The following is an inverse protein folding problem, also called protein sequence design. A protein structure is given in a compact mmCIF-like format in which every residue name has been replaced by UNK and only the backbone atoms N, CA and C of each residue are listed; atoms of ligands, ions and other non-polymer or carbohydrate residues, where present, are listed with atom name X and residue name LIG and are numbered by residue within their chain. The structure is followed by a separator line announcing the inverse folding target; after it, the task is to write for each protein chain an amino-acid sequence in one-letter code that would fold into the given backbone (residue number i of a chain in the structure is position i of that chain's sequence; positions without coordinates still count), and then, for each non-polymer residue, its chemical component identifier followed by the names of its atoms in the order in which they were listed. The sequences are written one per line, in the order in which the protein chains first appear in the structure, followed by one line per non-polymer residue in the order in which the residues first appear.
data_IF_933313752425
#
_entry.id   IF_933313752425
#
_cell.length_a   1.000
_cell.length_b   1.000
_cell.length_c   1.000
_cell.angle_alpha   90.00
_cell.angle_beta   90.00
_cell.angle_gamma   90.00
#
_symmetry.space_group_name_H-M   'P 1'
#
loop_
_entity.id
_entity.type
_entity.pdbx_description
1 polymer ?
#
# COMPACT_ATOMS: atom_id res chain seq x y z
N UNK A 1 -19.10 11.26 2.64
CA UNK A 1 -17.52 12.19 3.08
C UNK A 1 -17.31 10.96 4.05
N UNK A 2 -16.34 10.41 4.00
CA UNK A 2 -15.81 9.58 5.21
C UNK A 2 -14.90 10.38 6.44
N UNK A 3 -15.24 10.92 6.95
CA UNK A 3 -14.47 11.78 7.92
C UNK A 3 -12.84 11.08 8.19
N UNK A 4 -11.63 12.06 8.78
CA UNK A 4 -10.89 11.70 8.90
C UNK A 4 -10.43 9.99 9.43
N UNK A 5 -11.49 9.94 10.24
CA UNK A 5 -11.66 8.90 11.19
C UNK A 5 -12.38 7.42 11.60
N UNK A 6 -13.36 7.96 10.14
CA UNK A 6 -13.72 6.50 9.49
C UNK A 6 -12.57 5.28 8.97
N UNK A 7 -12.26 3.93 9.58
CA UNK A 7 -11.58 3.14 9.33
C UNK A 7 -12.56 2.78 7.82
N UNK A 8 -11.43 2.32 7.28
CA UNK A 8 -11.93 1.07 6.01
C UNK A 8 -12.07 0.10 6.54
N UNK A 9 -12.69 -0.70 6.77
CA UNK A 9 -13.17 -2.10 6.86
C UNK A 9 -13.61 -3.18 6.21
N UNK A 10 -12.99 -4.22 6.42
CA UNK A 10 -13.59 -5.14 5.34
C UNK A 10 -13.84 -6.47 6.21
N UNK A 11 -14.01 -7.77 5.76
CA UNK A 11 -14.99 -9.22 6.82
C UNK A 11 -13.09 -8.95 8.02
N UNK A 12 -11.98 -9.13 7.54
CA UNK A 12 -11.30 -9.31 8.79
C UNK A 12 -10.34 -8.50 9.05
N UNK A 13 -9.82 -7.11 8.64
CA UNK A 13 -9.20 -6.71 8.42
C UNK A 13 -9.61 -5.24 8.79
N UNK A 14 -9.16 -3.88 9.35
CA UNK A 14 -9.18 -2.58 9.25
C UNK A 14 -8.27 -1.58 9.21
N UNK A 15 -8.36 -0.79 8.53
CA UNK A 15 -7.14 0.47 8.18
C UNK A 15 -6.99 1.46 9.10
N UNK A 16 -6.17 1.66 10.14
CA UNK A 16 -6.61 2.84 11.02
C UNK A 16 -5.37 4.13 10.47
N UNK A 17 -5.30 4.77 10.45
CA UNK A 17 -4.47 6.35 11.00
C UNK A 17 -2.83 5.77 11.90
N UNK A 18 -1.73 5.73 11.25
CA UNK A 18 -0.49 5.68 11.88
C UNK A 18 -0.19 7.02 12.85
N UNK A 19 -0.13 7.06 13.45
CA UNK A 19 0.44 7.63 14.76
C UNK A 19 1.80 7.40 15.07
N UNK A 20 2.72 8.48 15.58
CA UNK A 20 3.99 9.16 16.51
C UNK A 20 4.64 7.62 16.87
N UNK A 21 3.41 6.73 18.05
CA UNK A 21 3.78 5.53 18.79
C UNK A 21 3.63 4.46 17.69
N UNK A 22 3.56 4.49 17.04
CA UNK A 22 3.78 3.12 15.71
C UNK A 22 5.24 3.19 15.23
N UNK A 23 6.16 3.91 15.63
CA UNK A 23 7.29 3.56 15.30
C UNK A 23 8.16 2.73 15.21
N UNK A 24 8.03 2.10 16.46
CA UNK A 24 8.74 0.76 16.61
C UNK A 24 7.98 -0.72 15.54
N UNK A 25 6.67 -0.42 15.21
CA UNK A 25 6.21 -1.17 14.87
C UNK A 25 6.61 -1.14 13.07
N UNK A 26 6.85 0.19 12.57
CA UNK A 26 6.77 0.18 11.80
C UNK A 26 8.79 0.27 11.38
N UNK A 27 9.63 0.21 12.38
CA UNK A 27 10.55 -0.15 12.54
C UNK A 27 10.73 -1.37 12.36
N UNK A 28 10.20 -2.15 13.43
CA UNK A 28 10.08 -4.04 13.44
C UNK A 28 10.04 -4.18 11.65
N UNK A 29 9.15 -3.80 10.98
CA UNK A 29 8.84 -4.19 9.18
C UNK A 29 10.04 -3.63 8.86
N UNK A 30 10.08 -2.45 8.37
CA UNK A 30 11.37 -1.86 7.94
C UNK A 30 13.08 -2.73 7.98
N UNK A 31 12.76 -3.21 9.04
CA UNK A 31 14.31 -3.96 9.61
C UNK A 31 14.21 -6.05 9.44
N UNK A 32 12.95 -6.17 8.47
CA UNK A 32 12.96 -7.20 8.26
C UNK A 32 13.17 -7.78 7.00
N UNK A 33 14.36 -8.24 6.71
CA UNK A 33 14.63 -8.57 5.49
C UNK A 33 13.75 -9.52 4.39
N UNK A 34 12.72 -10.05 4.61
CA UNK A 34 12.28 -11.01 4.04
C UNK A 34 11.23 -10.05 3.53
N UNK A 35 10.66 -8.96 4.05
CA UNK A 35 9.53 -7.58 3.89
C UNK A 35 10.14 -6.97 3.03
N UNK A 36 11.34 -6.42 3.72
CA UNK A 36 12.25 -5.33 2.60
C UNK A 36 12.88 -5.91 1.06
N UNK A 37 12.90 -7.17 1.22
CA UNK A 37 13.53 -7.68 -0.56
C UNK A 37 13.09 -7.23 -1.45
N UNK A 38 11.99 -6.44 -1.54
CA UNK A 38 11.07 -5.85 -2.92
C UNK A 38 11.03 -4.17 -3.16
N UNK A 39 11.41 -3.67 -1.34
CA UNK A 39 10.83 -2.63 -0.95
C UNK A 39 11.92 -1.22 -0.82
N UNK A 40 12.91 -2.14 -1.51
CA UNK A 40 14.29 -1.08 -1.74
C UNK A 40 15.21 -1.43 -0.31
N UNK A 41 15.43 -2.76 0.16
CA UNK A 41 15.99 -2.87 1.59
C UNK A 41 15.70 -2.32 2.60
N UNK A 42 16.71 -3.25 3.42
CA UNK A 42 16.07 -2.69 5.09
C UNK A 42 16.61 -1.41 5.38
N UNK A 43 15.90 -0.49 6.45
CA UNK A 43 15.79 0.86 6.64
C UNK A 43 16.53 0.89 8.09
N UNK A 44 17.19 1.44 8.39
CA UNK A 44 17.84 2.27 9.97
C UNK A 44 16.72 2.81 10.38
N UNK A 45 16.26 3.14 12.15
CA UNK A 45 15.47 3.78 12.54
C UNK A 45 15.37 4.98 12.57
N UNK A 46 16.60 5.63 11.46
CA UNK A 46 16.37 6.92 11.57
C UNK A 46 15.53 7.73 9.97
N UNK A 47 15.67 6.26 9.54
CA UNK A 47 14.94 6.32 8.13
C UNK A 47 13.55 6.44 7.94
N UNK A 48 13.31 5.28 8.99
CA UNK A 48 11.73 4.87 9.56
C UNK A 48 10.96 5.70 9.95
N UNK A 49 11.62 6.64 10.93
CA UNK A 49 11.00 7.92 11.07
C UNK A 49 10.92 8.83 10.82
N UNK A 50 11.86 9.24 9.65
CA UNK A 50 11.31 10.23 8.65
C UNK A 50 10.40 9.94 7.58
N UNK A 51 10.41 8.70 7.00
CA UNK A 51 9.21 8.19 6.16
C UNK A 51 7.82 8.27 7.24
N UNK A 52 7.69 7.72 8.47
CA UNK A 52 6.66 7.90 9.21
C UNK A 52 6.03 9.27 9.45
N UNK A 53 7.07 10.35 9.70
CA UNK A 53 6.83 11.87 9.99
C UNK A 53 6.25 12.05 8.45
N UNK A 54 6.91 12.18 7.57
CA UNK A 54 7.12 13.26 6.31
C UNK A 54 6.31 12.41 5.36
N UNK A 55 6.10 10.99 5.17
CA UNK A 55 5.75 10.52 3.90
C UNK A 55 4.43 9.69 4.60
N UNK A 56 4.20 9.31 5.84
CA UNK A 56 2.74 9.53 6.35
C UNK A 56 1.96 10.22 7.01
N UNK A 57 2.48 10.52 8.13
CA UNK A 57 1.94 11.30 9.07
C UNK A 57 1.44 12.59 8.27
N UNK A 58 2.37 13.93 7.76
CA UNK A 58 1.92 14.81 6.78
C UNK A 58 1.41 14.72 5.37
N UNK A 59 1.22 13.66 4.98
CA UNK A 59 0.57 13.59 3.59
C UNK A 59 -0.91 13.20 3.91
N UNK A 60 -0.99 12.65 4.89
CA UNK A 60 -2.49 12.69 5.20
C UNK A 60 -2.89 14.31 5.68
N UNK A 61 -2.89 14.86 6.18
CA UNK A 61 -3.26 16.41 5.66
C UNK A 61 -3.15 16.99 4.40
N UNK A 62 -2.40 16.87 3.50
CA UNK A 62 -1.95 16.62 2.04
C UNK A 62 -3.17 16.62 0.80
N UNK A 63 -3.27 15.36 1.75
CA UNK A 63 -3.86 14.49 0.41
C UNK A 63 -5.16 13.69 1.10
N UNK A 64 -6.10 14.67 1.86
CA UNK A 64 -8.06 14.33 2.56
C UNK A 64 -8.24 12.53 1.32
N UNK A 65 -8.50 11.33 2.24
CA UNK A 65 -8.74 10.55 1.45
C UNK A 65 -7.59 9.13 1.18
N UNK A 66 -6.48 10.08 1.17
CA UNK A 66 -5.17 9.38 0.21
C UNK A 66 -4.51 8.76 1.66
N UNK A 67 -3.61 7.83 1.50
CA UNK A 67 -2.82 7.65 3.03
C UNK A 67 -1.92 6.27 2.49
N UNK A 68 -1.18 6.09 3.58
CA UNK A 68 -0.74 4.58 4.56
C UNK A 68 -0.74 4.34 5.62
N UNK A 69 -1.60 3.37 5.46
CA UNK A 69 -2.59 3.15 7.10
C UNK A 69 -2.11 1.57 7.80
N UNK A 70 -2.03 1.77 9.00
CA UNK A 70 -1.52 0.55 9.69
C UNK A 70 -2.83 -0.53 9.08
N UNK A 71 -2.71 -1.56 8.88
CA UNK A 71 -4.07 -2.94 8.56
C UNK A 71 -3.93 -3.92 10.03
N UNK A 72 -4.77 -3.59 10.74
CA UNK A 72 -5.07 -4.85 11.76
C UNK A 72 -5.98 -5.33 11.55
N UNK A 73 -5.77 -6.82 12.21
CA UNK A 73 -6.51 -7.93 12.26
C UNK A 73 -7.71 -7.42 13.06
N UNK A 74 -9.07 -7.71 13.03
CA UNK A 74 -10.36 -7.09 13.97
C UNK A 74 -10.19 -8.14 14.50
N UNK A 75 -9.87 -9.49 14.24
CA UNK A 75 -10.21 -10.52 15.48
C UNK A 75 -9.32 -10.41 16.83
N UNK A 76 -7.87 -9.96 16.71
CA UNK A 76 -6.69 -10.14 17.42
C UNK A 76 -6.36 -8.30 18.04
N UNK A 77 -6.95 -7.52 16.88
CA UNK A 77 -6.35 -6.16 17.18
C UNK A 77 -4.67 -5.94 16.85
N UNK A 78 -4.38 -7.51 16.48
CA UNK A 78 -2.96 -7.01 15.56
C UNK A 78 -2.64 -6.19 14.89
N UNK A 79 -1.74 -5.78 14.68
CA UNK A 79 -1.11 -5.11 13.10
C UNK A 79 -0.63 -5.75 12.56
N UNK A 80 -1.00 -6.48 11.82
CA UNK A 80 -0.43 -7.40 10.40
C UNK A 80 0.37 -6.53 9.09
N UNK A 81 0.40 -4.89 9.25
CA UNK A 81 1.21 -4.41 8.29
C UNK A 81 0.52 -3.52 8.18
N UNK A 82 1.04 -2.72 6.82
CA UNK A 82 0.36 -1.56 6.30
C UNK A 82 -0.13 -1.73 4.61
N UNK A 83 -1.56 -1.47 4.17
CA UNK A 83 -1.76 -1.03 2.90
C UNK A 83 -1.91 0.71 2.51
N UNK A 84 -1.01 0.86 1.24
CA UNK A 84 -1.58 2.29 0.66
C UNK A 84 -2.37 2.69 -0.53
N UNK A 85 -3.02 4.13 -0.33
CA UNK A 85 -3.26 4.36 -1.72
C UNK A 85 -2.88 5.72 -1.59
N UNK A 86 -2.15 6.18 -2.48
CA UNK A 86 -1.41 6.90 -2.48
C UNK A 86 -0.89 7.70 -3.82
N UNK A 87 -0.06 8.49 -4.27
CA UNK A 87 0.87 9.04 -5.03
C UNK A 87 1.90 8.42 -5.31
N UNK A 88 2.27 7.60 -6.29
CA UNK A 88 3.83 7.14 -6.64
C UNK A 88 4.85 8.14 -6.28
N UNK A 89 6.05 7.93 -5.61
CA UNK A 89 7.08 9.01 -5.58
C UNK A 89 7.31 9.58 -7.10
N UNK A 90 7.11 10.64 -6.82
CA UNK A 90 7.56 11.65 -8.22
C UNK A 90 6.43 11.34 -9.37
N UNK A 91 5.51 10.99 -9.28
CA UNK A 91 4.67 11.27 -10.38
C UNK A 91 3.02 11.48 -9.65
N UNK A 92 2.29 11.37 -10.97
CA UNK A 92 0.90 11.65 -10.32
C UNK A 92 -0.10 10.66 -10.20
N UNK A 93 0.28 9.82 -10.03
CA UNK A 93 -0.42 8.40 -11.12
C UNK A 93 -0.94 7.53 -9.16
N UNK A 94 -2.12 7.45 -8.96
CA UNK A 94 -2.60 7.19 -7.40
C UNK A 94 -2.13 5.43 -8.11
N UNK A 95 -1.58 5.19 -6.62
CA UNK A 95 -1.05 3.47 -6.43
C UNK A 95 -1.58 3.14 -4.93
N UNK A 96 -2.26 1.69 -5.29
CA UNK A 96 -2.73 0.76 -3.89
C UNK A 96 -1.23 -0.32 -4.12
N UNK A 97 -0.69 -0.29 -3.15
CA UNK A 97 0.28 -1.07 -2.45
C UNK A 97 0.31 -1.74 -0.75
N UNK A 98 0.56 -2.60 -0.82
CA UNK A 98 0.57 -3.04 0.80
C UNK A 98 2.28 -4.04 1.25
N UNK A 99 2.06 -3.62 2.51
CA UNK A 99 3.40 -4.60 3.16
C UNK A 99 2.94 -5.06 4.16
N UNK A 100 3.33 -6.65 4.49
CA UNK A 100 2.98 -7.02 5.35
C UNK A 100 3.88 -7.84 6.05
N UNK A 101 3.57 -8.02 7.91
CA UNK A 101 5.02 -8.80 8.16
C UNK A 101 4.78 -10.16 7.57
N UNK A 102 5.99 -10.97 7.45
CA UNK A 102 5.60 -12.44 7.40
C UNK A 102 5.06 -13.63 7.65
N UNK A 103 4.97 -13.35 8.90
CA UNK A 103 3.84 -14.27 9.89
C UNK A 103 2.25 -14.04 9.33
N UNK A 104 1.92 -13.08 8.61
CA UNK A 104 0.76 -12.53 7.86
C UNK A 104 0.58 -12.74 6.40
N UNK A 105 1.99 -13.36 5.83
CA UNK A 105 1.73 -13.96 4.57
C UNK A 105 0.53 -15.33 4.62
N UNK A 106 0.07 -15.72 3.49
CA UNK A 106 -0.68 -16.37 2.91
C UNK A 106 -1.86 -17.07 3.17
N UNK A 107 -2.45 -15.54 4.13
CA UNK A 107 -3.67 -15.38 4.60
C UNK A 107 -4.54 -14.77 3.75
N UNK A 108 -4.73 -14.36 2.61
CA UNK A 108 -5.25 -13.55 1.61
C UNK A 108 -5.30 -11.99 2.24
N UNK A 109 -4.82 -11.46 3.51
CA UNK A 109 -4.72 -10.29 3.83
C UNK A 109 -4.16 -9.05 2.64
N UNK A 110 -3.30 -9.55 2.11
CA UNK A 110 -3.26 -8.43 1.04
C UNK A 110 -4.04 -8.38 0.12
N UNK A 111 -4.77 -9.40 -0.52
CA UNK A 111 -6.17 -9.38 -1.86
C UNK A 111 -7.45 -8.93 -1.13
N UNK A 112 -7.33 -9.18 0.18
CA UNK A 112 -9.12 -8.90 0.73
C UNK A 112 -8.40 -7.12 1.25
N UNK A 113 -7.55 -6.35 1.23
CA UNK A 113 -7.76 -5.35 1.73
C UNK A 113 -7.23 -4.39 0.38
N UNK A 114 -6.44 -4.65 -0.74
CA UNK A 114 -6.16 -3.96 -1.97
C UNK A 114 -7.67 -4.33 -2.37
N UNK A 115 -8.78 -5.06 -2.53
CA UNK A 115 -9.84 -5.02 -2.91
C UNK A 115 -11.03 -3.98 -2.25
N UNK A 116 -10.84 -3.81 -0.49
CA UNK A 116 -11.19 -2.67 0.18
C UNK A 116 -10.96 -1.51 -0.53
N UNK A 117 -9.58 -1.46 -0.55
CA UNK A 117 -8.72 0.06 -0.99
C UNK A 117 -9.57 0.11 -2.85
N UNK A 118 -9.70 -0.43 -3.37
CA UNK A 118 -9.82 -0.26 -4.70
C UNK A 118 -11.37 -0.14 -5.08
N UNK A 119 -12.04 -0.74 -4.02
CA UNK A 119 -13.59 -0.07 -3.97
C UNK A 119 -13.56 1.33 -3.21
N UNK A 120 -13.11 1.64 -1.90
CA UNK A 120 -13.00 3.07 -1.74
C UNK A 120 -12.49 3.99 -2.86
N UNK A 121 -11.42 4.07 -3.65
CA UNK A 121 -10.80 4.77 -4.68
C UNK A 121 -11.83 4.91 -5.76
N UNK A 122 -12.84 3.69 -5.91
CA UNK A 122 -13.37 4.05 -7.05
C UNK A 122 -15.04 4.36 -6.55
N UNK A 123 -15.19 4.13 -5.32
CA UNK A 123 -16.59 4.25 -5.03
C UNK A 123 -16.64 5.36 -4.27
N UNK A 124 -15.83 5.99 -3.85
CA UNK A 124 -15.91 6.82 -2.52
C UNK A 124 -15.07 8.26 -3.31
N UNK A 125 -14.00 7.93 -3.32
CA UNK A 125 -12.70 9.31 -3.91
C UNK A 125 -13.26 9.60 -5.55
N UNK A 126 -13.90 8.73 -6.44
CA UNK A 126 -14.12 8.79 -7.40
C UNK A 126 -12.87 8.77 -8.63
N UNK A 127 -11.97 8.05 -8.24
CA UNK A 127 -10.67 7.93 -8.73
C UNK A 127 -10.71 7.55 -9.96
N UNK A 128 -10.49 8.07 -11.67
CA UNK A 128 -10.35 7.23 -12.75
C UNK A 128 -9.89 5.93 -12.65
N UNK A 129 -8.75 6.16 -12.61
CA UNK A 129 -7.82 5.18 -12.50
C UNK A 129 -6.93 5.13 -11.41
N UNK A 130 -6.59 3.77 -11.06
CA UNK A 130 -6.01 3.46 -9.63
C UNK A 130 -4.60 2.10 -10.38
N UNK A 131 -3.44 2.49 -9.85
CA UNK A 131 -2.40 2.24 -10.44
C UNK A 131 -1.69 1.11 -9.58
N UNK A 132 -0.53 -0.39 -10.09
CA UNK A 132 0.08 -0.51 -8.59
C UNK A 132 1.26 -0.59 -9.43
N UNK A 133 2.59 -0.64 -8.38
CA UNK A 133 3.76 -1.23 -9.22
C UNK A 133 4.54 -1.86 -8.17
N UNK A 134 5.60 -2.92 -9.33
CA UNK A 134 5.90 -3.95 -8.00
C UNK A 134 7.08 -4.49 -8.90
N UNK A 135 8.30 -5.04 -8.02
CA UNK A 135 9.47 -5.67 -8.40
C UNK A 135 9.16 -6.81 -9.19
N UNK A 136 9.85 -7.12 -11.04
CA UNK A 136 9.43 -8.04 -11.71
C UNK A 136 9.46 -9.65 -11.08
N UNK A 137 10.73 -9.27 -10.00
CA UNK A 137 10.75 -10.77 -9.48
C UNK A 137 9.71 -11.05 -8.36
N UNK A 138 9.13 -10.06 -7.83
CA UNK A 138 7.57 -10.27 -6.91
C UNK A 138 6.38 -10.57 -7.48
N UNK A 139 6.85 -12.58 -7.75
CA UNK A 139 5.33 -12.93 -8.51
C UNK A 139 4.12 -13.02 -7.20
N UNK A 140 4.79 -12.80 -6.21
CA UNK A 140 3.89 -12.95 -5.11
C UNK A 140 2.68 -11.56 -5.39
N UNK A 141 3.53 -10.64 -4.91
CA UNK A 141 2.58 -9.22 -5.18
C UNK A 141 1.89 -9.13 -6.89
N UNK A 142 2.31 -9.07 -8.03
CA UNK A 142 2.00 -9.79 -9.05
C UNK A 142 0.54 -10.59 -8.84
N UNK A 143 0.96 -11.56 -8.39
CA UNK A 143 -0.64 -12.40 -8.13
C UNK A 143 -2.09 -11.77 -7.63
N UNK A 144 -1.12 -11.14 -6.25
CA UNK A 144 -2.49 -10.29 -5.46
C UNK A 144 -2.95 -9.42 -6.56
N UNK A 145 -2.35 -8.31 -7.15
CA UNK A 145 -2.71 -7.58 -7.96
C UNK A 145 -3.57 -7.84 -9.13
N UNK A 146 -3.09 -9.12 -9.63
CA UNK A 146 -3.94 -9.89 -10.53
C UNK A 146 -5.41 -10.58 -10.15
N UNK A 147 -5.73 -11.39 -8.98
CA UNK A 147 -7.11 -11.26 -8.38
C UNK A 147 -7.59 -10.37 -8.01
N UNK A 148 -7.05 -9.04 -7.47
CA UNK A 148 -7.89 -7.73 -7.28
C UNK A 148 -8.42 -7.28 -8.60
N UNK A 149 -7.88 -7.29 -9.35
CA UNK A 149 -8.68 -7.25 -11.02
C UNK A 149 -7.93 -6.15 -11.59
N UNK A 150 -6.74 -5.72 -10.77
CA UNK A 150 -5.79 -5.31 -11.97
C UNK A 150 -5.36 -5.98 -12.87
N UNK A 151 -4.71 -5.11 -14.25
CA UNK A 151 -4.16 -5.51 -15.36
C UNK A 151 -2.73 -5.59 -15.47
N UNK A 152 -2.22 -6.40 -15.91
CA UNK A 152 -0.69 -5.85 -16.15
C UNK A 152 -0.50 -5.24 -17.50
N UNK A 153 0.49 -4.13 -17.69
CA UNK A 153 -0.18 -3.34 -18.62
C UNK A 153 1.76 -3.12 -18.53
N UNK A 154 2.75 -3.81 -18.82
CA UNK A 154 3.86 -3.61 -19.45
C UNK A 154 5.34 -3.34 -18.14
N UNK A 155 5.67 -2.52 -18.16
CA UNK A 155 7.48 -2.00 -17.27
C UNK A 155 7.26 -0.55 -17.47
N UNK A 156 7.67 -0.53 -16.03
CA UNK A 156 7.78 1.75 -16.65
C UNK A 156 9.51 1.31 -15.37
N UNK A 157 10.17 2.53 -15.62
CA UNK A 157 11.40 2.93 -14.79
C UNK A 157 10.56 4.39 -14.01
N UNK A 158 10.59 4.19 -12.71
CA UNK A 158 10.19 5.66 -12.08
C UNK A 158 11.04 6.55 -12.05
N UNK A 159 11.17 7.50 -12.27
CA UNK A 159 12.06 8.37 -12.14
C UNK A 159 12.27 8.87 -10.92
N UNK A 160 12.72 8.34 -9.98
CA UNK A 160 12.50 8.92 -8.69
C UNK A 160 13.64 8.71 -7.71
N UNK A 161 14.53 8.61 -6.96
CA UNK A 161 15.39 8.40 -6.31
C UNK A 161 15.14 7.33 -5.23
N UNK A 162 13.75 6.91 -4.40
CA UNK A 162 13.20 5.85 -3.81
C UNK A 162 13.21 4.47 -4.64
N UNK A 163 13.65 4.44 -5.81
CA UNK A 163 13.14 3.69 -7.11
C UNK A 163 14.73 3.28 -7.94
N UNK A 164 15.59 4.06 -7.76
CA UNK A 164 16.96 3.95 -8.50
C UNK A 164 17.81 2.75 -8.75
N UNK A 165 17.54 2.10 -7.04
CA UNK A 165 18.31 0.62 -7.74
C UNK A 165 17.08 -0.37 -7.60
N UNK A 166 15.96 0.07 -8.01
CA UNK A 166 14.77 -1.41 -8.07
C UNK A 166 14.71 -1.76 -9.80
N UNK A 167 15.27 -0.47 -10.37
CA UNK A 167 14.96 -1.13 -12.11
C UNK A 167 13.63 -0.96 -12.49
N UNK A 168 13.40 -1.35 -13.57
CA UNK A 168 11.92 -1.34 -14.28
C UNK A 168 10.85 -1.82 -13.38
N UNK A 169 10.23 -1.67 -12.98
CA UNK A 169 8.61 -2.17 -12.15
C UNK A 169 7.90 -2.52 -13.18
N UNK A 170 7.46 -3.79 -12.83
CA UNK A 170 6.37 -3.93 -13.10
C UNK A 170 4.60 -3.41 -13.32
N UNK A 171 3.71 -2.86 -14.00
CA UNK A 171 3.26 -2.02 -14.10
C UNK A 171 1.83 -2.69 -14.50
N UNK A 172 0.84 -1.96 -13.21
CA UNK A 172 -0.37 -2.74 -13.02
C UNK A 172 -1.35 -1.84 -12.80
N UNK A 173 -2.45 -2.00 -13.93
CA UNK A 173 -3.81 -0.64 -13.63
C UNK A 173 -4.83 -1.24 -13.97
N UNK A 174 -6.24 -0.89 -13.28
CA UNK A 174 -7.62 -1.03 -13.81
C UNK A 174 -7.95 0.48 -13.78
N UNK A 175 -9.14 0.96 -14.55
CA UNK A 175 -10.23 2.11 -14.53
C UNK A 175 -11.18 1.67 -13.78
N UNK A 176 -12.11 2.60 -12.94
CA UNK A 176 -13.46 2.67 -12.45
C UNK A 176 -14.54 1.87 -12.98
N UNK A 177 -14.29 2.06 -14.36
CA UNK A 177 -15.59 1.31 -15.16
C UNK A 177 -15.32 0.24 -15.23
N UNK A 178 -14.24 -0.51 -15.65
CA UNK A 178 -13.79 -1.69 -15.84
C UNK A 178 -13.84 -2.36 -14.57
N UNK A 179 -13.34 -2.06 -13.50
CA UNK A 179 -13.07 -2.61 -12.44
C UNK A 179 -14.79 -2.97 -11.51
N UNK A 180 -15.42 -2.30 -11.62
CA UNK A 180 -17.13 -2.18 -11.36
C UNK A 180 -17.80 -2.79 -11.94
N UNK A 181 -17.22 -3.43 -12.96
CA UNK A 181 -18.22 -4.02 -13.89
C UNK A 181 -17.46 -5.56 -13.82
N UNK A 182 -16.38 -6.32 -13.10
CA UNK A 182 -15.63 -7.49 -12.81
C UNK A 182 -16.87 -8.24 -11.92
#
# INVERSE_FOLDING_TARGET
MIHPDDSLVTERLVLRRFTLADLDLLDRLATDPRVMEFLGGVKDRAATETMLRVRILDYYDRHPGLGIWATVERATGDCVGFHVLNHIQGETDIQVGYALFADAWGKGYATEMTLGLLRYGFTTLQLPVIVAITNLANTASQHVLLKAGLRRNGERLIAHPAYADQGPMAWFETDRDTWLHL
#
